data_IF_916664484736
#
_entry.id   IF_916664484736
#
_cell.length_a   1.000
_cell.length_b   1.000
_cell.length_c   1.000
_cell.angle_alpha   90.00
_cell.angle_beta   90.00
_cell.angle_gamma   90.00
#
_symmetry.space_group_name_H-M   'P 1'
#
loop_
_entity.id
_entity.type
_entity.pdbx_description
1 polymer ?
#
# COMPACT_ATOMS: atom_id res chain seq x y z
N UNK A 1 6.55 -92.95 28.31
CA UNK A 1 6.44 -91.82 27.92
C UNK A 1 6.19 -90.92 29.42
N UNK A 2 6.49 -89.97 29.63
CA UNK A 2 6.26 -89.12 30.57
C UNK A 2 6.65 -87.24 29.94
N UNK A 3 5.40 -86.58 29.96
CA UNK A 3 5.62 -85.57 29.59
C UNK A 3 6.24 -84.63 30.33
N UNK A 4 6.97 -83.98 29.52
CA UNK A 4 7.54 -82.40 30.08
C UNK A 4 6.69 -81.09 29.58
N UNK A 5 6.46 -80.08 30.52
CA UNK A 5 5.69 -79.19 29.49
C UNK A 5 6.49 -77.67 30.02
N UNK A 6 6.82 -77.72 28.85
CA UNK A 6 7.78 -76.10 28.67
C UNK A 6 6.87 -74.97 28.32
N UNK A 7 6.17 -74.06 28.77
CA UNK A 7 5.17 -72.83 29.07
C UNK A 7 5.92 -72.08 28.44
N UNK A 8 5.28 -71.15 26.66
CA UNK A 8 5.78 -70.31 26.10
C UNK A 8 5.50 -69.01 27.27
N UNK A 9 6.80 -67.89 27.81
CA UNK A 9 6.67 -67.10 28.81
C UNK A 9 6.17 -65.78 27.61
N UNK A 10 4.73 -64.87 27.29
CA UNK A 10 4.25 -63.91 26.65
C UNK A 10 4.26 -62.85 27.17
N UNK A 11 5.14 -62.63 26.51
CA UNK A 11 5.79 -60.95 26.73
C UNK A 11 4.90 -60.28 27.04
N UNK A 12 4.33 -60.00 28.23
CA UNK A 12 3.75 -58.55 28.06
C UNK A 12 3.70 -56.95 28.28
N UNK A 13 3.68 -56.93 26.76
CA UNK A 13 3.86 -55.46 26.93
C UNK A 13 3.42 -54.00 27.75
N UNK A 14 4.26 -53.24 28.39
CA UNK A 14 3.68 -52.90 29.79
C UNK A 14 2.40 -52.18 28.91
N UNK A 15 1.60 -52.14 29.40
CA UNK A 15 0.35 -50.81 29.06
C UNK A 15 0.70 -49.19 29.25
N UNK A 16 1.60 -48.91 30.17
CA UNK A 16 2.38 -47.75 30.93
C UNK A 16 3.25 -46.96 29.73
N UNK A 17 4.20 -48.52 28.89
CA UNK A 17 4.98 -47.69 28.16
C UNK A 17 4.61 -47.13 26.75
N UNK A 18 3.20 -48.26 26.06
CA UNK A 18 2.62 -48.07 25.28
C UNK A 18 1.78 -46.73 24.86
N UNK A 19 0.94 -45.99 26.36
CA UNK A 19 0.41 -45.29 26.69
C UNK A 19 1.55 -43.60 26.30
N UNK A 20 2.91 -43.97 26.97
CA UNK A 20 4.10 -43.23 26.87
C UNK A 20 4.10 -42.86 25.42
N UNK A 21 4.62 -43.85 24.72
CA UNK A 21 4.44 -43.52 22.98
C UNK A 21 3.50 -42.99 22.95
N UNK A 22 2.36 -43.46 23.13
CA UNK A 22 1.00 -42.74 21.90
C UNK A 22 1.05 -41.32 22.44
N UNK A 23 1.78 -41.07 23.33
CA UNK A 23 1.63 -39.51 24.44
C UNK A 23 2.45 -38.63 23.51
N UNK A 24 3.52 -39.13 23.51
CA UNK A 24 4.70 -38.78 22.89
C UNK A 24 4.45 -38.39 21.36
N UNK A 25 3.57 -39.30 20.51
CA UNK A 25 3.51 -39.30 19.19
C UNK A 25 2.53 -37.97 18.77
N UNK A 26 1.59 -38.07 19.93
CA UNK A 26 0.35 -37.16 19.84
C UNK A 26 1.46 -35.56 20.12
N UNK A 27 2.30 -35.64 21.05
CA UNK A 27 3.06 -34.26 21.34
C UNK A 27 3.67 -34.00 19.58
N UNK A 28 3.87 -34.79 19.39
CA UNK A 28 5.04 -34.69 18.25
C UNK A 28 3.95 -34.41 16.96
N UNK A 29 2.48 -35.06 16.99
CA UNK A 29 1.67 -34.46 15.84
C UNK A 29 1.37 -33.10 16.17
N UNK A 30 1.00 -33.02 17.39
CA UNK A 30 0.63 -31.32 17.99
C UNK A 30 1.67 -30.65 17.91
N UNK A 31 3.16 -30.44 17.62
CA UNK A 31 4.27 -29.86 17.33
C UNK A 31 4.56 -29.94 15.48
N UNK A 32 4.16 -30.93 15.15
CA UNK A 32 4.04 -30.48 13.82
C UNK A 32 3.12 -29.71 12.82
N UNK A 33 1.63 -30.18 13.44
CA UNK A 33 0.46 -28.77 13.53
C UNK A 33 0.95 -27.66 13.85
N UNK A 34 1.46 -27.20 15.03
CA UNK A 34 1.94 -26.37 15.41
C UNK A 34 2.78 -25.87 14.19
N UNK A 35 4.03 -26.48 13.85
CA UNK A 35 4.95 -26.27 13.16
C UNK A 35 4.12 -25.86 12.10
N UNK A 36 3.29 -26.47 11.11
CA UNK A 36 2.71 -26.15 10.27
C UNK A 36 1.50 -25.33 9.81
N UNK A 37 0.93 -24.35 11.39
CA UNK A 37 0.51 -23.57 11.60
C UNK A 37 1.08 -22.21 11.23
N UNK A 38 2.23 -22.37 12.00
CA UNK A 38 3.58 -21.40 12.46
C UNK A 38 4.18 -20.97 11.07
N UNK A 39 3.84 -21.80 9.65
CA UNK A 39 4.43 -21.45 8.38
C UNK A 39 3.12 -21.45 7.69
N UNK A 40 2.67 -21.02 8.24
CA UNK A 40 1.30 -20.16 7.64
C UNK A 40 1.32 -18.79 8.11
N UNK A 41 2.08 -17.94 6.98
CA UNK A 41 1.80 -16.58 7.49
C UNK A 41 0.54 -16.34 7.94
N UNK A 42 0.55 -15.29 9.09
CA UNK A 42 -0.52 -14.50 9.76
C UNK A 42 -1.65 -14.28 8.61
N UNK A 43 -2.75 -14.75 8.79
CA UNK A 43 -3.79 -14.84 7.84
C UNK A 43 -4.07 -13.51 7.31
N UNK A 44 -4.00 -12.24 8.32
CA UNK A 44 -4.06 -11.17 7.70
C UNK A 44 -2.77 -10.65 6.87
N UNK A 45 -1.39 -11.31 6.40
CA UNK A 45 -0.70 -10.62 5.67
C UNK A 45 -0.87 -11.78 4.64
N UNK A 46 -1.35 -12.73 4.82
CA UNK A 46 -2.16 -13.40 2.90
C UNK A 46 -3.30 -12.76 2.88
N UNK A 47 -4.28 -12.05 3.49
CA UNK A 47 -5.37 -11.47 2.49
C UNK A 47 -4.75 -9.91 2.32
N UNK A 48 -3.92 -9.60 2.92
CA UNK A 48 -2.95 -7.97 2.16
C UNK A 48 -2.67 -8.23 1.11
N UNK A 49 -2.03 -10.03 0.69
CA UNK A 49 -1.46 -10.14 -0.69
C UNK A 49 -2.21 -10.57 -1.59
N UNK A 50 -3.59 -10.41 -1.20
CA UNK A 50 -4.60 -11.38 -2.27
C UNK A 50 -5.64 -9.67 -2.57
N UNK A 51 -5.19 -8.28 -2.45
CA UNK A 51 -5.78 -7.40 -2.93
C UNK A 51 -4.89 -7.03 -4.64
N UNK A 52 -5.45 -8.03 -5.42
CA UNK A 52 -5.12 -7.65 -6.95
C UNK A 52 -4.74 -6.09 -7.08
N UNK A 53 -3.69 -5.81 -7.34
CA UNK A 53 -2.98 -4.62 -7.95
C UNK A 53 -4.32 -4.04 -8.73
N UNK A 54 -5.46 -4.29 -9.18
CA UNK A 54 -6.40 -4.25 -10.49
C UNK A 54 -5.48 -3.64 -11.89
N UNK A 55 -6.53 -3.48 -12.83
CA UNK A 55 -6.01 -3.33 -14.10
C UNK A 55 -6.01 -2.23 -14.02
N UNK A 56 -4.69 -1.39 -13.11
CA UNK A 56 -4.79 0.32 -13.55
C UNK A 56 -3.36 0.02 -14.37
N UNK A 57 -3.96 0.46 -15.78
CA UNK A 57 -2.51 1.45 -16.49
C UNK A 57 -2.02 3.20 -16.24
N UNK A 58 -0.86 2.62 -16.76
CA UNK A 58 -0.56 4.26 -16.61
C UNK A 58 -0.83 5.33 -17.28
N UNK A 59 -2.28 4.91 -18.25
CA UNK A 59 -2.85 6.10 -19.11
C UNK A 59 -3.90 6.48 -18.12
N UNK A 60 -4.07 5.60 -17.18
CA UNK A 60 -5.13 5.70 -16.53
C UNK A 60 -4.39 7.22 -15.12
N UNK A 61 -3.30 7.24 -15.57
CA UNK A 61 -2.61 8.49 -14.38
C UNK A 61 -2.14 9.90 -14.98
N UNK A 62 -3.12 10.65 -15.25
CA UNK A 62 -2.74 11.84 -15.93
C UNK A 62 -1.97 12.80 -15.40
N UNK A 63 -1.04 13.48 -16.13
CA UNK A 63 -0.35 14.58 -15.89
C UNK A 63 1.05 14.57 -15.03
N UNK A 64 1.27 13.46 -14.78
CA UNK A 64 2.03 12.77 -13.65
C UNK A 64 3.64 11.86 -14.38
N UNK A 65 4.14 12.77 -15.79
CA UNK A 65 4.83 11.81 -17.10
C UNK A 65 6.51 12.03 -15.51
N UNK A 66 6.61 12.74 -15.94
CA UNK A 66 8.41 12.72 -15.18
C UNK A 66 8.02 12.13 -13.72
N UNK A 67 6.98 12.06 -12.69
CA UNK A 67 6.87 10.91 -11.55
C UNK A 67 6.74 10.20 -11.66
N UNK A 68 6.34 9.39 -13.02
CA UNK A 68 6.06 8.00 -13.42
C UNK A 68 7.72 8.01 -14.01
N UNK A 69 8.39 8.75 -14.39
CA UNK A 69 9.61 8.05 -14.72
C UNK A 69 10.40 7.78 -13.79
N UNK A 70 10.91 9.00 -13.14
CA UNK A 70 11.27 8.70 -11.67
C UNK A 70 11.11 7.26 -11.08
N UNK A 71 9.88 6.82 -10.90
CA UNK A 71 9.20 5.98 -10.11
C UNK A 71 9.58 4.93 -10.77
N UNK A 72 9.44 4.27 -12.19
CA UNK A 72 9.85 3.36 -13.11
C UNK A 72 11.28 3.33 -12.78
N UNK A 73 12.04 4.26 -12.80
CA UNK A 73 14.00 4.37 -12.51
C UNK A 73 13.97 3.57 -11.52
N UNK A 74 13.33 3.56 -10.71
CA UNK A 74 13.39 3.24 -9.46
C UNK A 74 13.08 1.71 -8.82
N UNK A 75 12.31 1.91 -9.67
CA UNK A 75 11.38 -0.11 -9.33
C UNK A 75 11.41 -1.07 -10.47
N UNK A 76 11.12 -0.63 -11.74
CA UNK A 76 11.62 -1.23 -12.69
C UNK A 76 12.70 -1.76 -13.30
N UNK A 77 13.94 -0.62 -13.43
CA UNK A 77 15.11 -0.61 -13.94
C UNK A 77 15.97 -1.66 -13.28
N UNK A 78 15.66 -1.51 -12.01
CA UNK A 78 16.41 -2.67 -10.99
C UNK A 78 15.89 -4.23 -10.95
N UNK A 79 14.92 -4.15 -11.14
CA UNK A 79 13.99 -5.48 -11.93
C UNK A 79 14.47 -6.04 -12.78
N UNK A 80 13.95 -5.16 -14.36
CA UNK A 80 14.48 -5.71 -15.27
C UNK A 80 15.69 -5.95 -15.79
N UNK A 81 17.11 -5.05 -15.43
CA UNK A 81 18.16 -5.30 -15.98
C UNK A 81 19.04 -4.78 -14.25
N UNK A 82 19.15 -5.84 -13.75
CA UNK A 82 20.71 -5.65 -12.39
C UNK A 82 21.63 -5.89 -12.98
N UNK A 83 22.01 -6.25 -14.30
CA UNK A 83 23.21 -6.24 -14.61
C UNK A 83 23.71 -4.58 -14.63
N UNK A 84 22.46 -3.76 -15.48
CA UNK A 84 23.48 -2.24 -15.70
C UNK A 84 23.90 -1.88 -14.13
N UNK A 85 22.95 -2.08 -13.22
CA UNK A 85 23.81 -1.60 -11.53
C UNK A 85 25.07 -2.25 -11.65
N UNK A 86 24.96 -3.63 -11.77
CA UNK A 86 26.61 -4.08 -11.54
C UNK A 86 27.49 -3.69 -12.15
N UNK A 87 27.46 -3.18 -13.86
CA UNK A 87 28.42 -2.68 -14.25
C UNK A 87 28.78 -1.13 -14.09
N UNK A 88 28.03 -0.27 -13.80
CA UNK A 88 28.12 0.54 -13.20
C UNK A 88 28.57 0.88 -11.44
N UNK A 89 28.44 -0.17 -11.27
CA UNK A 89 29.44 -0.24 -9.85
C UNK A 89 27.97 0.96 -9.09
N UNK A 90 26.88 0.66 -9.00
CA UNK A 90 25.98 1.55 -8.43
C UNK A 90 25.15 0.85 -7.75
N UNK A 91 24.93 0.99 -6.23
CA UNK A 91 23.66 0.16 -5.44
C UNK A 91 22.35 0.91 -6.17
N UNK A 92 21.76 0.16 -6.44
CA UNK A 92 20.40 0.45 -6.83
C UNK A 92 19.42 0.87 -5.37
N UNK A 93 18.36 1.85 -5.33
CA UNK A 93 17.58 2.39 -4.47
C UNK A 93 16.85 1.17 -4.04
N UNK A 94 16.78 1.45 -2.62
CA UNK A 94 16.18 0.25 -2.03
C UNK A 94 14.51 0.75 -1.78
N UNK A 95 14.41 2.19 -1.09
CA UNK A 95 12.87 2.80 -1.10
C UNK A 95 12.58 3.89 -1.88
N UNK A 96 11.15 4.58 -2.14
CA UNK A 96 10.68 5.43 -2.41
C UNK A 96 9.92 6.15 -1.65
N UNK A 97 9.91 7.57 -1.36
CA UNK A 97 8.64 7.89 -0.46
C UNK A 97 7.80 8.85 -1.53
N UNK A 98 6.47 8.78 -1.49
CA UNK A 98 5.92 9.59 -2.74
C UNK A 98 5.24 10.83 -1.59
N UNK A 99 5.12 11.76 -1.76
CA UNK A 99 4.73 12.98 -0.50
C UNK A 99 4.04 13.98 -1.43
N UNK A 100 3.04 14.46 -1.14
CA UNK A 100 1.85 15.37 -1.67
C UNK A 100 0.47 15.63 -1.39
N UNK A 101 -0.17 16.53 -1.33
CA UNK A 101 -1.07 16.59 -1.13
C UNK A 101 -2.32 15.41 -1.39
N UNK A 102 -3.45 15.40 -0.19
CA UNK A 102 -4.31 14.14 -0.53
C UNK A 102 -5.31 14.24 -2.14
N UNK A 103 -5.79 13.24 -2.37
CA UNK A 103 -6.31 13.82 -3.43
C UNK A 103 -5.28 13.72 -5.35
N UNK A 104 -4.46 13.66 -5.30
CA UNK A 104 -3.26 13.37 -6.02
C UNK A 104 -3.13 11.97 -6.75
N UNK A 105 -3.74 10.92 -5.83
CA UNK A 105 -3.49 9.47 -6.96
C UNK A 105 -2.39 9.05 -6.59
N UNK A 106 -1.63 9.41 -5.22
CA UNK A 106 -0.20 8.43 -4.84
C UNK A 106 -0.53 7.29 -4.91
N UNK A 107 -1.52 6.31 -4.29
CA UNK A 107 -1.97 5.05 -4.59
C UNK A 107 -2.12 4.53 -5.75
N UNK A 108 -2.55 5.75 -6.71
CA UNK A 108 -2.89 4.99 -7.63
C UNK A 108 -1.63 5.09 -8.63
N UNK A 109 -0.81 5.57 -8.61
CA UNK A 109 0.55 5.31 -9.33
C UNK A 109 0.97 4.39 -8.41
N UNK A 110 0.86 4.17 -7.76
CA UNK A 110 2.25 2.73 -6.86
C UNK A 110 1.13 1.37 -7.44
N UNK A 111 0.17 1.35 -7.56
CA UNK A 111 -1.06 0.85 -8.55
C UNK A 111 -0.90 -0.04 -9.75
N UNK A 112 -0.56 1.44 -10.32
CA UNK A 112 -0.28 1.27 -11.75
C UNK A 112 1.11 0.68 -11.88
N UNK A 113 2.40 1.02 -11.08
CA UNK A 113 3.21 0.24 -11.41
C UNK A 113 3.55 -0.95 -10.90
N UNK A 114 2.80 -1.51 -10.05
CA UNK A 114 2.43 -3.31 -10.16
C UNK A 114 1.95 -3.82 -10.93
N UNK A 115 1.18 -2.98 -11.22
CA UNK A 115 -0.03 -3.57 -12.88
C UNK A 115 0.82 -4.10 -13.85
N UNK A 116 1.71 -3.09 -14.17
CA UNK A 116 3.06 -2.98 -15.29
C UNK A 116 3.99 -4.01 -14.85
N UNK A 117 4.47 -3.86 -13.74
CA UNK A 117 5.80 -4.94 -13.31
C UNK A 117 5.10 -6.51 -12.96
N UNK A 118 4.07 -7.13 -13.27
CA UNK A 118 3.21 -8.48 -12.80
C UNK A 118 4.08 -8.93 -12.02
N UNK A 119 3.81 -8.13 -10.79
CA UNK A 119 4.92 -8.52 -9.72
C UNK A 119 3.83 -8.48 -8.31
N UNK A 120 4.39 -9.05 -7.42
CA UNK A 120 3.66 -9.61 -6.36
C UNK A 120 3.42 -8.15 -5.14
N UNK A 121 2.48 -7.61 -5.12
CA UNK A 121 1.76 -6.29 -4.33
C UNK A 121 1.44 -6.64 -3.08
N UNK A 122 2.24 -6.05 -2.11
CA UNK A 122 1.19 -6.18 -0.82
C UNK A 122 1.60 -4.48 -0.45
N UNK A 123 -0.33 -4.32 -0.68
CA UNK A 123 -0.86 -3.20 0.01
C UNK A 123 -0.81 -3.16 1.67
N UNK A 124 -0.67 -2.36 2.18
CA UNK A 124 -0.97 -1.85 3.60
C UNK A 124 -0.84 -0.53 3.97
N UNK A 125 -2.02 -0.14 4.86
CA UNK A 125 -2.23 0.70 5.03
C UNK A 125 -1.51 1.12 6.57
N UNK A 126 -0.84 2.25 6.73
CA UNK A 126 0.04 2.28 8.33
C UNK A 126 -1.28 2.22 9.45
N UNK A 127 -2.05 2.75 9.30
CA UNK A 127 -3.35 3.00 10.61
C UNK A 127 -3.65 1.84 10.37
N UNK A 128 -4.36 0.79 9.64
CA UNK A 128 -4.20 -0.50 10.12
C UNK A 128 -3.59 -1.47 10.98
N UNK A 129 -1.99 -1.28 11.06
CA UNK A 129 -0.71 -1.81 11.41
C UNK A 129 -0.94 -1.40 13.08
N UNK A 130 -1.48 -1.04 13.71
CA UNK A 130 -1.47 -0.30 14.89
C UNK A 130 -2.95 -0.54 15.45
N UNK A 131 -2.69 -1.41 15.98
CA UNK A 131 -3.51 -2.73 17.11
C UNK A 131 -3.24 -2.26 18.49
N UNK A 132 -4.46 -2.14 19.40
CA UNK A 132 -4.44 -2.37 20.80
C UNK A 132 -3.68 -3.46 22.13
N UNK A 133 -3.08 -4.23 21.02
CA UNK A 133 -2.54 -5.31 21.80
C UNK A 133 -0.40 -4.90 21.26
N UNK A 134 -0.10 -5.17 22.89
CA UNK A 134 0.98 -4.53 22.50
C UNK A 134 2.17 -5.68 21.74
N UNK A 135 2.70 -5.34 20.88
CA UNK A 135 3.51 -5.89 19.94
C UNK A 135 3.80 -6.87 19.04
N UNK A 136 1.76 -6.90 18.71
CA UNK A 136 1.24 -7.44 17.52
C UNK A 136 1.70 -6.69 16.22
N UNK A 137 1.59 -5.24 16.16
CA UNK A 137 2.19 -4.85 15.29
C UNK A 137 3.39 -4.78 14.85
N UNK A 138 4.76 -5.15 15.36
CA UNK A 138 6.05 -5.03 15.78
C UNK A 138 5.99 -6.75 14.96
N UNK A 139 5.18 -7.52 15.50
CA UNK A 139 5.13 -9.06 14.87
C UNK A 139 4.75 -9.29 13.07
N UNK A 140 3.97 -8.28 12.92
CA UNK A 140 3.08 -8.28 11.44
C UNK A 140 4.22 -7.46 10.61
N UNK A 141 4.84 -6.82 10.94
CA UNK A 141 5.91 -5.92 10.11
C UNK A 141 6.87 -7.12 9.95
N UNK A 142 7.48 -7.82 10.74
CA UNK A 142 8.40 -9.11 10.70
C UNK A 142 7.53 -9.84 9.50
N UNK A 143 6.46 -10.67 9.82
CA UNK A 143 5.24 -11.93 8.90
C UNK A 143 5.79 -11.02 7.41
N UNK A 144 5.36 -9.64 7.45
CA UNK A 144 4.69 -8.78 6.54
C UNK A 144 6.48 -9.02 5.34
N UNK A 145 7.73 -8.68 6.03
CA UNK A 145 8.80 -8.71 5.58
C UNK A 145 9.23 -10.39 4.87
N UNK A 146 8.67 -10.92 5.61
CA UNK A 146 9.57 -12.43 5.85
C UNK A 146 8.40 -12.56 4.27
N UNK A 147 7.58 -12.17 4.24
CA UNK A 147 6.54 -12.80 2.91
C UNK A 147 6.90 -12.50 1.33
N UNK A 148 6.85 -11.14 1.96
CA UNK A 148 7.93 -10.25 0.57
C UNK A 148 8.84 -10.85 -0.04
N UNK A 149 9.79 -11.69 0.91
CA UNK A 149 11.27 -12.22 0.71
C UNK A 149 10.85 -13.44 0.20
N UNK A 150 10.34 -14.58 0.64
CA UNK A 150 9.71 -15.53 -0.30
C UNK A 150 9.05 -15.28 -1.45
N UNK A 151 8.40 -14.88 -1.79
CA UNK A 151 7.70 -14.37 -2.96
C UNK A 151 8.31 -13.02 -3.79
N UNK A 152 9.26 -13.02 -4.07
CA UNK A 152 10.15 -12.32 -4.92
C UNK A 152 9.69 -12.59 -6.47
N UNK A 153 9.64 -11.62 -7.41
CA UNK A 153 9.56 -9.95 -6.90
C UNK A 153 8.28 -9.25 -6.38
N UNK A 154 8.51 -8.26 -5.51
CA UNK A 154 7.17 -8.24 -4.75
C UNK A 154 7.50 -6.70 -4.42
N UNK A 155 6.46 -6.02 -4.45
CA UNK A 155 6.75 -4.57 -3.88
C UNK A 155 5.63 -4.43 -2.81
N UNK A 156 6.34 -3.75 -1.70
CA UNK A 156 5.31 -3.40 -0.73
C UNK A 156 5.08 -2.16 -0.81
N UNK A 157 3.80 -1.53 -0.80
CA UNK A 157 3.18 -0.59 -0.42
C UNK A 157 2.69 0.21 0.63
N UNK A 158 3.06 1.13 1.12
CA UNK A 158 2.99 1.24 2.71
C UNK A 158 1.77 2.58 2.39
N UNK A 159 0.64 3.15 2.35
CA UNK A 159 0.11 3.99 2.60
C UNK A 159 -0.20 4.23 4.28
N UNK A 160 -0.54 6.41 3.95
CA UNK A 160 -0.91 6.81 5.69
C UNK A 160 0.49 6.46 6.36
N UNK A 161 1.52 6.37 6.00
CA UNK A 161 3.02 6.37 6.36
C UNK A 161 2.99 7.37 7.92
N UNK A 162 2.59 8.28 8.27
CA UNK A 162 2.31 9.33 8.73
C UNK A 162 1.79 9.14 10.06
N UNK A 163 1.05 8.01 10.09
CA UNK A 163 0.23 7.24 11.11
C UNK A 163 1.18 6.80 12.31
N UNK A 164 2.31 5.54 11.55
CA UNK A 164 3.24 5.32 12.60
C UNK A 164 4.53 5.98 12.47
N UNK A 165 4.67 6.87 11.32
CA UNK A 165 6.22 7.36 10.79
C UNK A 165 5.98 8.73 11.95
N UNK A 166 4.86 9.34 12.47
CA UNK A 166 5.29 10.49 13.10
C UNK A 166 6.17 11.11 14.34
N UNK A 167 7.01 11.98 14.37
CA UNK A 167 8.06 12.54 15.67
C UNK A 167 7.29 12.84 16.52
N UNK A 168 7.18 12.06 17.67
CA UNK A 168 6.45 12.14 18.87
C UNK A 168 7.47 12.35 19.64
N UNK A 169 6.98 13.19 19.96
CA UNK A 169 8.40 13.76 21.71
C UNK A 169 8.17 12.47 22.40
N UNK A 170 9.14 12.48 23.78
CA UNK A 170 8.91 11.54 25.29
C UNK A 170 8.05 11.58 25.95
N UNK A 171 7.03 12.36 25.75
CA UNK A 171 5.63 12.68 26.83
C UNK A 171 4.20 11.74 26.25
N UNK A 172 4.63 10.66 25.40
CA UNK A 172 3.68 9.64 24.76
C UNK A 172 3.05 9.07 25.84
N UNK A 173 1.66 8.64 25.95
CA UNK A 173 1.09 7.65 26.26
C UNK A 173 1.39 6.35 25.69
N UNK A 174 1.20 5.01 26.50
CA UNK A 174 1.32 3.94 26.82
C UNK A 174 0.97 3.28 24.83
N UNK A 175 0.60 4.15 24.26
CA UNK A 175 -0.09 3.89 22.77
C UNK A 175 1.23 4.48 22.03
N UNK A 176 1.63 5.69 22.24
CA UNK A 176 2.86 6.18 21.57
C UNK A 176 4.08 5.48 21.57
N UNK A 177 4.60 5.05 22.68
CA UNK A 177 5.64 3.97 22.89
C UNK A 177 5.20 2.30 22.18
N UNK A 178 4.47 2.13 21.70
CA UNK A 178 3.82 0.74 21.05
C UNK A 178 4.11 1.35 19.46
N UNK A 179 3.69 2.87 19.17
CA UNK A 179 3.78 2.96 17.52
C UNK A 179 5.38 3.56 17.01
N UNK A 180 5.99 3.96 18.26
CA UNK A 180 7.32 3.80 18.08
C UNK A 180 8.11 2.80 18.01
N UNK A 181 7.43 1.75 19.11
CA UNK A 181 8.47 0.07 18.66
C UNK A 181 7.96 -0.01 17.27
N UNK A 182 6.83 0.12 16.68
CA UNK A 182 6.40 -0.51 15.47
C UNK A 182 7.47 0.10 14.74
N UNK A 183 7.68 1.08 15.02
CA UNK A 183 8.46 1.84 13.40
C UNK A 183 9.90 1.69 13.11
N UNK A 184 10.23 1.38 14.66
CA UNK A 184 11.74 0.71 14.80
C UNK A 184 11.91 -0.51 14.36
N UNK A 185 10.68 -1.49 14.63
CA UNK A 185 11.09 -2.74 13.69
C UNK A 185 10.82 -2.39 11.76
N UNK A 186 10.02 -1.64 11.82
CA UNK A 186 10.12 -1.06 10.35
C UNK A 186 11.58 -0.72 9.97
N UNK A 187 12.08 0.01 10.50
CA UNK A 187 13.38 0.38 10.11
C UNK A 187 14.34 -0.04 10.33
N UNK A 188 14.38 -1.28 11.28
CA UNK A 188 15.59 -2.76 11.49
C UNK A 188 15.08 -3.43 10.20
N UNK A 189 13.86 -3.66 9.77
CA UNK A 189 13.88 -4.83 8.63
C UNK A 189 13.97 -3.98 7.14
N UNK A 190 14.38 -2.69 6.83
CA UNK A 190 14.50 -2.06 5.88
C UNK A 190 15.88 -2.30 5.94
N UNK A 191 17.10 -1.87 7.12
CA UNK A 191 18.35 -1.91 6.89
C UNK A 191 18.88 -3.11 7.04
N UNK A 192 18.21 -4.10 7.24
CA UNK A 192 18.55 -5.62 6.93
C UNK A 192 17.80 -6.03 5.84
N UNK A 193 17.82 -5.24 5.08
CA UNK A 193 17.37 -5.69 3.52
C UNK A 193 19.18 -5.72 2.44
N UNK A 194 19.60 -7.10 2.10
CA UNK A 194 20.87 -7.30 1.22
C UNK A 194 20.37 -6.14 0.01
N UNK A 195 20.93 -5.33 -0.63
CA UNK A 195 20.79 -4.34 -1.64
C UNK A 195 20.66 -5.92 -2.80
N UNK A 196 21.03 -6.51 -2.98
CA UNK A 196 20.68 -7.58 -4.14
C UNK A 196 19.01 -7.94 -4.01
N UNK A 197 18.29 -8.09 -2.99
CA UNK A 197 16.59 -8.88 -3.06
C UNK A 197 15.96 -7.70 -3.90
N UNK A 198 15.18 -8.63 -4.58
CA UNK A 198 14.29 -7.88 -5.57
C UNK A 198 12.80 -7.17 -5.09
N UNK A 199 12.86 -6.81 -3.44
CA UNK A 199 12.18 -6.70 -2.90
C UNK A 199 12.26 -5.16 -2.72
N UNK A 200 11.31 -4.25 -3.48
CA UNK A 200 11.13 -2.77 -3.20
C UNK A 200 10.21 -2.28 -2.57
N UNK A 201 10.72 -1.27 -1.79
CA UNK A 201 9.49 -0.65 -1.12
C UNK A 201 9.14 0.95 -1.19
N UNK A 202 7.63 1.12 -1.32
CA UNK A 202 7.14 2.49 -1.70
C UNK A 202 6.10 2.93 -0.32
N UNK A 203 6.49 4.08 -0.30
CA UNK A 203 5.90 4.72 1.17
C UNK A 203 5.10 5.94 0.59
N UNK A 204 3.43 5.88 1.02
CA UNK A 204 3.04 7.31 1.19
C UNK A 204 2.86 7.92 1.79
N UNK A 205 3.45 9.59 2.13
CA UNK A 205 2.40 10.31 2.46
C UNK A 205 1.75 11.25 2.57
N UNK A 206 0.78 12.42 3.06
CA UNK A 206 0.24 13.58 3.03
C UNK A 206 1.30 14.68 3.72
N UNK A 207 1.55 14.09 4.74
CA UNK A 207 2.47 15.20 5.35
C UNK A 207 3.93 14.50 6.00
N UNK A 208 5.31 15.16 4.72
CA UNK A 208 6.19 14.74 4.73
C UNK A 208 6.75 15.70 6.09
N UNK A 209 6.42 16.57 6.57
CA UNK A 209 6.61 17.11 7.76
C UNK A 209 6.79 16.34 8.99
N UNK A 210 5.75 15.45 9.11
CA UNK A 210 5.58 15.15 10.31
C UNK A 210 6.36 13.89 10.45
N UNK A 211 7.07 13.41 9.80
CA UNK A 211 7.97 11.78 9.37
C UNK A 211 8.98 11.88 10.35
N UNK A 212 9.44 10.99 10.73
CA UNK A 212 10.98 10.55 11.88
C UNK A 212 11.88 10.78 10.73
N UNK A 213 12.99 11.61 10.92
CA UNK A 213 14.23 12.18 10.25
C UNK A 213 14.87 10.78 9.74
N UNK A 214 14.55 9.89 10.98
CA UNK A 214 15.65 8.09 10.36
C UNK A 214 14.86 7.32 9.50
N UNK A 215 13.54 7.69 8.95
CA UNK A 215 13.31 7.07 7.95
C UNK A 215 13.81 7.86 6.38
N UNK A 216 14.37 9.56 6.63
CA UNK A 216 14.56 10.15 5.66
C UNK A 216 15.89 10.16 5.41
N UNK A 217 16.59 9.16 6.16
CA UNK A 217 18.08 9.02 5.42
C UNK A 217 18.25 8.25 5.02
N UNK A 218 19.66 8.20 4.45
CA UNK A 218 19.76 7.74 2.68
C UNK A 218 20.51 6.22 3.24
N UNK A 219 19.61 5.37 2.63
CA UNK A 219 19.87 3.66 2.73
C UNK A 219 18.64 2.98 3.28
N UNK A 220 17.39 3.96 3.15
CA UNK A 220 16.34 3.43 3.66
C UNK A 220 15.30 4.01 2.49
N UNK A 221 14.82 5.12 2.64
CA UNK A 221 14.38 6.10 1.42
C UNK A 221 14.90 6.96 0.68
N UNK A 222 15.87 6.30 -0.46
CA UNK A 222 16.85 6.74 -1.14
C UNK A 222 16.06 8.16 -1.85
N UNK A 223 14.60 7.45 -2.88
CA UNK A 223 14.11 8.58 -3.04
C UNK A 223 12.59 9.25 -2.68
N UNK A 224 12.50 10.43 -3.02
CA UNK A 224 11.48 11.26 -2.91
C UNK A 224 10.90 11.91 -3.92
N UNK A 225 10.06 11.32 -4.16
CA UNK A 225 9.31 12.23 -5.50
C UNK A 225 8.07 12.71 -4.58
N UNK A 226 7.99 13.98 -5.19
CA UNK A 226 7.11 15.03 -4.74
C UNK A 226 5.67 14.94 -6.48
N UNK A 227 4.71 14.67 -5.64
CA UNK A 227 3.21 15.08 -6.34
C UNK A 227 2.88 16.61 -6.28
N UNK A 228 3.20 17.19 -6.74
CA UNK A 228 2.63 18.44 -7.09
C UNK A 228 0.85 18.33 -7.13
N UNK A 229 -0.01 19.46 -6.80
CA UNK A 229 -1.27 20.19 -7.94
C UNK A 229 -1.18 19.40 -8.92
N UNK A 230 -1.62 19.19 -9.79
CA UNK A 230 -2.35 18.98 -11.18
C UNK A 230 -2.41 20.25 -11.82
N UNK A 231 -1.36 20.31 -12.79
CA UNK A 231 -1.42 21.68 -13.96
C UNK A 231 -2.19 21.98 -14.38
N UNK A 232 -2.43 23.20 -15.45
CA UNK A 232 -3.57 22.98 -16.65
C UNK A 232 -3.82 21.78 -17.25
N UNK A 233 -2.16 21.55 -17.90
CA UNK A 233 -2.28 20.56 -18.43
C UNK A 233 -2.71 19.53 -18.04
N UNK A 234 -2.22 18.59 -16.82
CA UNK A 234 -2.70 17.30 -15.98
C UNK A 234 -3.99 17.38 -16.01
N UNK A 235 -4.45 18.20 -15.83
CA UNK A 235 -5.83 18.42 -15.32
C UNK A 235 -6.69 18.13 -16.76
N UNK A 236 -6.78 18.50 -17.81
CA UNK A 236 -7.22 18.09 -19.16
C UNK A 236 -7.09 16.82 -19.87
N UNK A 237 -6.04 16.20 -19.10
CA UNK A 237 -5.56 14.83 -19.35
C UNK A 237 -6.10 13.99 -18.58
N UNK A 238 -6.38 14.17 -17.43
CA UNK A 238 -6.89 13.52 -16.33
C UNK A 238 -8.55 14.01 -16.31
N UNK A 239 -9.35 14.74 -17.46
CA UNK A 239 -10.58 15.29 -17.25
C UNK A 239 -10.80 14.35 -18.94
N UNK A 240 -9.94 14.06 -19.33
CA UNK A 240 -9.81 13.36 -20.91
C UNK A 240 -10.15 11.98 -20.31
N UNK A 241 -9.07 11.22 -19.84
CA UNK A 241 -9.49 10.13 -19.08
C UNK A 241 -10.71 9.70 -17.90
N UNK A 242 -11.17 10.24 -17.17
CA UNK A 242 -12.02 10.26 -17.13
C UNK A 242 -13.75 10.63 -17.71
N UNK A 243 -13.40 11.26 -18.67
CA UNK A 243 -14.30 10.71 -19.41
C UNK A 243 -14.72 10.81 -20.23
N UNK A 244 -13.37 9.65 -21.20
CA UNK A 244 -13.56 8.40 -21.74
C UNK A 244 -14.83 7.77 -21.86
N UNK A 245 -14.84 6.87 -20.86
CA UNK A 245 -16.11 5.79 -20.68
C UNK A 245 -17.90 6.43 -20.70
N UNK A 246 -17.65 7.85 -20.29
CA UNK A 246 -19.18 8.45 -20.56
C UNK A 246 -19.23 9.03 -21.63
N UNK A 247 -20.63 8.70 -22.21
CA UNK A 247 -21.67 9.01 -23.36
C UNK A 247 -21.94 10.69 -23.23
N UNK A 248 -21.05 11.03 -24.43
CA UNK A 248 -21.45 12.30 -24.63
C UNK A 248 -21.60 12.86 -25.99
N UNK A 249 -22.50 13.92 -26.00
CA UNK A 249 -23.10 14.65 -27.28
C UNK A 249 -22.74 16.26 -27.59
N UNK A 250 -21.66 16.07 -28.93
CA UNK A 250 -21.47 17.77 -28.94
C UNK A 250 -20.17 17.94 -29.09
N UNK A 251 -19.32 18.55 -29.42
CA UNK A 251 -17.90 19.10 -29.15
C UNK A 251 -18.23 19.53 -27.56
N UNK A 252 -17.11 18.87 -26.71
CA UNK A 252 -16.77 19.46 -25.81
C UNK A 252 -15.58 20.00 -25.68
N UNK A 253 -15.61 21.26 -25.22
CA UNK A 253 -14.60 22.29 -24.57
C UNK A 253 -13.74 21.85 -23.34
N UNK A 254 -12.94 20.70 -23.56
CA UNK A 254 -12.38 20.81 -22.49
C UNK A 254 -11.70 21.81 -21.61
N UNK A 255 -10.86 22.41 -22.64
CA UNK A 255 -10.08 23.59 -21.87
C UNK A 255 -10.27 24.71 -21.30
N UNK A 256 -11.87 25.07 -22.13
CA UNK A 256 -12.54 25.86 -21.48
C UNK A 256 -13.09 25.51 -20.35
N UNK A 257 -13.49 24.43 -20.31
CA UNK A 257 -13.85 23.76 -18.71
C UNK A 257 -12.78 23.75 -17.15
N UNK A 258 -11.08 23.05 -17.82
CA UNK A 258 -10.24 23.28 -17.05
C UNK A 258 -10.16 24.94 -16.65
N UNK A 259 -10.18 25.82 -17.33
CA UNK A 259 -9.77 26.95 -17.03
C UNK A 259 -10.83 27.80 -15.55
N UNK A 260 -11.98 27.00 -15.78
CA UNK A 260 -13.07 27.19 -14.83
C UNK A 260 -12.55 26.49 -13.28
N UNK A 261 -11.63 25.20 -13.54
CA UNK A 261 -11.31 24.30 -12.44
C UNK A 261 -10.30 24.72 -11.85
N UNK A 262 -9.86 25.76 -11.49
CA UNK A 262 -8.11 26.31 -11.22
C UNK A 262 -8.47 25.52 -9.69
N UNK A 263 -7.11 25.12 -9.10
CA UNK A 263 -6.83 24.67 -8.01
C UNK A 263 -7.48 23.53 -7.53
N UNK A 264 -7.86 22.48 -8.68
CA UNK A 264 -8.75 20.91 -8.21
C UNK A 264 -7.65 20.24 -8.07
N UNK A 265 -8.06 19.36 -7.61
CA UNK A 265 -7.11 18.08 -7.47
C UNK A 265 -7.63 17.21 -8.41
N UNK A 266 -6.58 15.60 -8.62
CA UNK A 266 -7.20 14.60 -9.65
C UNK A 266 -8.51 13.60 -8.91
N UNK A 267 -8.55 13.95 -7.30
CA UNK A 267 -10.15 13.22 -7.53
C UNK A 267 -11.22 14.58 -7.78
N UNK A 268 -11.01 15.87 -7.34
CA UNK A 268 -12.02 16.98 -7.50
C UNK A 268 -12.19 16.84 -9.13
N UNK A 269 -11.06 16.41 -10.02
CA UNK A 269 -11.44 16.24 -11.35
C UNK A 269 -12.55 14.64 -11.94
N UNK A 270 -12.23 14.14 -11.04
CA UNK A 270 -13.17 12.50 -11.37
C UNK A 270 -14.34 13.12 -10.63
N UNK A 271 -14.63 13.67 -9.65
CA UNK A 271 -15.84 14.27 -8.97
C UNK A 271 -16.70 15.54 -10.20
N UNK A 272 -16.07 15.78 -10.97
CA UNK A 272 -16.64 16.44 -11.99
C UNK A 272 -17.64 16.04 -12.81
N UNK A 273 -17.26 15.51 -13.29
CA UNK A 273 -17.10 14.01 -14.48
C UNK A 273 -18.56 13.18 -13.86
N UNK A 274 -18.04 12.63 -12.65
CA UNK A 274 -19.53 11.87 -12.14
C UNK A 274 -20.72 12.84 -11.79
N UNK A 275 -20.52 14.16 -11.34
CA UNK A 275 -21.68 14.95 -11.24
C UNK A 275 -22.13 15.84 -12.76
N UNK A 276 -21.27 15.70 -13.38
CA UNK A 276 -21.62 15.98 -14.75
C UNK A 276 -22.60 14.99 -15.60
N UNK A 277 -22.13 13.56 -14.64
CA UNK A 277 -23.17 12.51 -15.48
C UNK A 277 -24.16 12.76 -14.66
N UNK A 278 -24.18 13.13 -13.53
CA UNK A 278 -25.46 12.88 -12.52
C UNK A 278 -26.79 14.23 -12.66
N UNK A 279 -25.92 14.83 -13.47
CA UNK A 279 -26.87 16.70 -14.26
C UNK A 279 -27.22 15.39 -15.16
N UNK A 280 -26.75 15.03 -16.08
CA UNK A 280 -27.97 14.60 -17.38
C UNK A 280 -28.46 13.29 -17.01
N UNK A 281 -28.23 12.72 -16.18
CA UNK A 281 -29.46 11.44 -15.63
C UNK A 281 -30.72 12.50 -14.84
N UNK A 282 -30.48 13.80 -13.88
CA UNK A 282 -31.55 14.41 -13.13
C UNK A 282 -32.11 14.92 -14.69
N UNK A 283 -31.88 15.06 -15.62
CA UNK A 283 -33.09 15.96 -16.97
C UNK A 283 -33.24 14.79 -17.70
N UNK A 284 -33.26 13.36 -17.36
CA UNK A 284 -33.56 12.11 -18.33
C UNK A 284 -32.62 11.89 -19.73
N UNK A 285 -31.71 12.55 -19.28
CA UNK A 285 -30.74 12.33 -20.75
C UNK A 285 -29.79 10.86 -20.59
N UNK A 286 -29.45 9.99 -21.42
CA UNK A 286 -28.65 9.43 -21.78
C UNK A 286 -27.37 9.82 -21.83
N UNK A 287 -27.03 11.24 -22.35
CA UNK A 287 -25.65 11.34 -22.86
C UNK A 287 -25.42 12.82 -21.87
N UNK A 288 -23.77 13.14 -21.53
CA UNK A 288 -23.51 14.53 -21.33
C UNK A 288 -23.11 15.41 -22.47
N UNK A 289 -23.79 17.21 -22.18
CA UNK A 289 -23.16 18.10 -22.81
C UNK A 289 -22.53 18.81 -22.04
N UNK A 290 -21.90 19.97 -22.54
CA UNK A 290 -21.20 20.90 -22.23
C UNK A 290 -21.59 21.44 -20.91
N UNK A 291 -22.95 22.29 -21.26
CA UNK A 291 -23.62 22.62 -19.85
C UNK A 291 -23.76 21.72 -18.92
N UNK A 292 -23.46 20.38 -18.67
CA UNK A 292 -23.73 19.81 -17.35
C UNK A 292 -22.52 19.39 -16.81
N UNK A 293 -21.11 19.86 -17.69
CA UNK A 293 -19.63 20.20 -17.13
C UNK A 293 -19.57 21.27 -16.64
N UNK A 294 -19.99 22.27 -17.10
CA UNK A 294 -19.54 23.74 -16.43
C UNK A 294 -20.84 23.59 -15.13
N UNK A 295 -21.88 23.31 -14.84
CA UNK A 295 -22.34 23.42 -14.01
C UNK A 295 -21.74 22.59 -13.36
N UNK A 296 -21.79 21.23 -13.53
CA UNK A 296 -20.55 20.25 -12.17
C UNK A 296 -19.98 21.05 -11.33
N UNK A 297 -19.01 21.71 -12.21
CA UNK A 297 -17.53 22.40 -12.32
C UNK A 297 -18.06 23.50 -10.76
N UNK A 298 -19.48 24.26 -11.56
CA UNK A 298 -19.29 25.21 -10.07
C UNK A 298 -19.41 24.69 -9.22
N UNK A 299 -20.21 23.69 -9.27
CA UNK A 299 -21.23 22.84 -7.85
C UNK A 299 -19.79 22.49 -7.12
N UNK A 300 -19.20 22.04 -7.80
CA UNK A 300 -17.48 21.36 -6.98
C UNK A 300 -16.47 22.17 -6.72
N UNK A 301 -16.58 23.87 -7.18
CA UNK A 301 -16.12 24.84 -6.54
C UNK A 301 -16.65 25.39 -5.26
N UNK A 302 -18.06 25.23 -5.73
CA UNK A 302 -18.72 25.60 -4.09
C UNK A 302 -18.48 24.37 -3.09
N UNK A 303 -19.00 23.34 -3.16
CA UNK A 303 -18.23 22.20 -2.29
C UNK A 303 -17.03 22.38 -1.60
N UNK A 304 -16.01 22.48 -2.80
CA UNK A 304 -15.00 23.05 -1.99
C UNK A 304 -14.55 24.29 -1.36
N UNK A 305 -15.33 25.34 -1.53
CA UNK A 305 -15.28 27.10 -0.94
C UNK A 305 -15.79 26.22 0.16
N UNK A 306 -16.85 25.93 0.62
CA UNK A 306 -17.78 25.45 1.82
C UNK A 306 -16.65 24.44 2.88
N UNK A 307 -15.64 23.30 1.87
CA UNK A 307 -14.96 22.82 2.75
C UNK A 307 -13.68 23.80 3.49
N UNK A 308 -13.24 24.71 2.74
CA UNK A 308 -12.15 25.69 3.25
C UNK A 308 -12.72 26.43 4.06
N UNK A 309 -14.07 26.79 4.12
CA UNK A 309 -14.17 27.63 5.53
C UNK A 309 -14.68 26.52 6.60
N UNK A 310 -15.40 25.33 6.19
CA UNK A 310 -15.40 24.36 6.97
C UNK A 310 -13.97 24.33 8.15
N UNK A 311 -12.56 23.90 7.26
CA UNK A 311 -11.45 24.04 7.80
C UNK A 311 -10.88 25.30 8.80
N UNK A 312 -11.30 26.38 7.81
CA UNK A 312 -11.05 27.35 8.92
C UNK A 312 -11.91 27.51 10.28
N UNK A 313 -13.00 27.46 10.69
CA UNK A 313 -13.85 27.41 11.64
C UNK A 313 -13.11 26.26 12.63
N UNK A 314 -12.55 25.42 11.87
CA UNK A 314 -12.57 23.92 13.07
C UNK A 314 -10.42 24.36 13.64
N UNK A 315 -9.78 25.27 13.41
CA UNK A 315 -8.98 26.01 13.33
C UNK A 315 -8.97 26.91 14.31
N UNK A 316 -10.02 27.73 14.31
CA UNK A 316 -10.15 29.19 14.63
C UNK A 316 -10.84 28.81 16.26
N UNK A 317 -11.55 27.36 16.60
CA UNK A 317 -12.11 27.18 18.08
C UNK A 317 -10.96 26.57 18.76
N UNK A 318 -10.17 26.78 19.27
CA UNK A 318 -8.49 26.71 20.16
C UNK A 318 -8.51 27.84 20.68
#
# INVERSE_FOLDING_TARGET
MVTTITNPAVATVNPREKALEDFRKKIMEHKEIEARLKQKVDPLVYNMSHEDPGDVSFSEVGGLSEQIRELREVVELPLTNPELFQRVGITPPKGCLLFGPPGTGKTLLARAVASQLDCNFLKVVSSAIVDKYIGESARMIREMFAYARDHQPCIIFMDEIDAIGGRRFSEGTSADREIQRTLMELLNQMDGFDTLGKVKIIMATNRPDTLDPALMRPGRLDRKIEIPLPNEQARLDILKIHAAPIAKRGDIDYEAIVKLSDGFNGADMRNVCTEAGMFAIRVERDYVQEDDFSKAVRKVAESKKLESKLDYKAQGTS
#
